data_IF_725870228474
#
_entry.id   IF_725870228474
#
_cell.length_a   1.000
_cell.length_b   1.000
_cell.length_c   1.000
_cell.angle_alpha   90.00
_cell.angle_beta   90.00
_cell.angle_gamma   90.00
#
_symmetry.space_group_name_H-M   'P 1'
#
loop_
_entity.id
_entity.type
_entity.pdbx_description
1 polymer ?
#
# COMPACT_ATOMS: atom_id res chain seq x y z
N UNK A 1 -28.27 1.33 16.55
CA UNK A 1 -27.03 -0.56 17.01
C UNK A 1 -27.76 -1.43 15.91
N UNK A 2 -26.02 -2.19 15.33
CA UNK A 2 -26.45 -3.42 14.50
C UNK A 2 -27.39 -4.26 15.06
N UNK A 3 -27.98 -5.04 14.37
CA UNK A 3 -28.58 -6.40 15.21
C UNK A 3 -27.66 -7.43 16.11
N UNK A 4 -28.05 -7.85 17.16
CA UNK A 4 -27.08 -9.03 17.77
C UNK A 4 -26.66 -10.17 16.69
N UNK A 5 -27.18 -9.84 15.56
CA UNK A 5 -26.56 -10.89 14.49
C UNK A 5 -26.27 -10.90 13.12
N UNK A 6 -26.12 -9.50 12.94
CA UNK A 6 -25.52 -9.16 11.37
C UNK A 6 -24.53 -9.83 11.00
N UNK A 7 -24.88 -9.83 9.70
CA UNK A 7 -23.44 -10.57 9.26
C UNK A 7 -22.31 -8.94 8.87
N UNK A 8 -21.11 -9.50 8.92
CA UNK A 8 -20.12 -8.28 9.14
C UNK A 8 -19.63 -8.53 7.91
N UNK A 9 -19.33 -6.89 6.94
CA UNK A 9 -18.94 -6.26 5.84
C UNK A 9 -17.93 -5.49 5.91
N UNK A 10 -16.69 -6.01 5.13
CA UNK A 10 -15.24 -4.79 5.64
C UNK A 10 -14.87 -4.78 4.01
N UNK A 11 -14.97 -3.11 4.29
CA UNK A 11 -14.43 -2.91 3.17
C UNK A 11 -13.54 -1.39 3.14
N UNK A 12 -12.14 -2.10 2.47
CA UNK A 12 -11.10 -0.60 2.44
C UNK A 12 -11.11 -0.38 0.54
N UNK A 13 -10.42 1.15 0.63
CA UNK A 13 -9.47 1.68 -0.55
C UNK A 13 -8.49 1.33 -0.04
N UNK A 14 -7.60 2.35 -1.09
CA UNK A 14 -6.30 2.08 -1.49
C UNK A 14 -6.17 3.15 -0.09
N UNK A 15 -4.72 3.92 0.45
CA UNK A 15 -4.47 4.53 1.30
C UNK A 15 -3.38 5.20 0.55
N UNK A 16 -4.12 6.81 0.14
CA UNK A 16 -3.15 7.78 -0.59
C UNK A 16 -2.00 7.94 -0.07
N UNK A 17 -1.00 8.16 -1.32
CA UNK A 17 0.63 8.55 -0.33
C UNK A 17 0.28 9.93 -0.39
N UNK A 18 0.61 10.28 0.75
CA UNK A 18 0.72 11.91 0.77
C UNK A 18 2.02 13.00 0.30
N UNK A 19 2.10 12.43 -0.79
CA UNK A 19 3.55 13.40 -1.43
C UNK A 19 2.60 14.00 -2.60
N UNK A 20 1.73 14.17 -3.04
CA UNK A 20 0.88 14.98 -3.96
C UNK A 20 -0.64 15.41 -3.27
N UNK A 21 -1.37 15.95 -4.05
CA UNK A 21 -2.44 16.76 -3.63
C UNK A 21 -3.34 15.40 -4.23
N UNK A 22 -4.65 15.19 -3.76
CA UNK A 22 -5.69 13.64 -4.04
C UNK A 22 -6.30 14.31 -5.82
N UNK A 23 -6.19 13.30 -6.27
CA UNK A 23 -6.98 13.58 -8.11
C UNK A 23 -7.73 12.83 -7.82
N UNK A 24 -8.71 12.86 -9.34
CA UNK A 24 -9.66 12.34 -9.71
C UNK A 24 -9.96 10.90 -9.68
N UNK A 25 -8.68 10.38 -9.82
CA UNK A 25 -8.80 8.79 -9.36
C UNK A 25 -9.07 8.35 -7.78
N UNK A 26 -8.64 9.24 -6.89
CA UNK A 26 -8.83 8.73 -5.40
C UNK A 26 -10.32 9.35 -5.17
N UNK A 27 -10.91 10.31 -5.43
CA UNK A 27 -11.93 10.67 -5.77
C UNK A 27 -13.50 9.63 -6.08
N UNK A 28 -12.91 8.94 -7.51
CA UNK A 28 -13.81 7.88 -7.81
C UNK A 28 -13.79 6.19 -6.99
N UNK A 29 -12.72 6.34 -6.44
CA UNK A 29 -12.18 4.91 -5.38
C UNK A 29 -13.26 5.28 -4.17
N UNK A 30 -12.92 6.46 -3.12
CA UNK A 30 -13.77 6.17 -2.86
C UNK A 30 -15.10 6.59 -2.31
N UNK A 31 -15.67 7.06 -3.84
CA UNK A 31 -17.13 7.15 -3.76
C UNK A 31 -18.05 6.06 -4.26
N UNK A 32 -16.84 5.44 -5.10
CA UNK A 32 -17.57 3.41 -5.51
C UNK A 32 -17.48 3.12 -3.85
N UNK A 33 -16.28 2.93 -2.96
CA UNK A 33 -16.08 2.49 -1.66
C UNK A 33 -17.52 2.91 -0.73
N UNK A 34 -17.84 3.87 -0.89
CA UNK A 34 -18.68 4.47 0.18
C UNK A 34 -20.38 4.23 -0.37
N UNK A 35 -20.68 4.00 -1.57
CA UNK A 35 -21.80 3.47 -2.08
C UNK A 35 -22.11 2.02 -2.23
N UNK A 36 -21.10 1.11 -1.75
CA UNK A 36 -21.18 -0.01 -1.98
C UNK A 36 -20.95 -0.14 0.02
N UNK A 37 -20.39 0.45 0.89
CA UNK A 37 -20.58 0.16 2.28
C UNK A 37 -22.16 0.70 2.67
N UNK A 38 -22.60 1.93 1.76
CA UNK A 38 -24.17 2.51 2.07
C UNK A 38 -24.78 0.86 1.67
N UNK A 39 -24.78 0.80 0.70
CA UNK A 39 -25.66 -0.41 0.09
C UNK A 39 -25.88 -1.22 1.28
N UNK A 40 -24.58 -2.23 1.60
CA UNK A 40 -24.58 -3.38 2.29
C UNK A 40 -24.83 -3.09 3.88
N UNK A 41 -24.94 -1.62 4.33
CA UNK A 41 -26.09 -1.17 5.61
C UNK A 41 -27.13 -1.21 5.45
N UNK A 42 -27.45 -0.98 4.30
CA UNK A 42 -29.00 -1.15 3.84
C UNK A 42 -29.91 -2.93 4.08
N UNK A 43 -28.49 -3.27 3.25
CA UNK A 43 -28.84 -4.77 3.13
C UNK A 43 -29.07 -5.53 4.89
N UNK A 44 -28.81 -4.66 5.60
CA UNK A 44 -28.43 -4.86 7.34
C UNK A 44 -27.67 -5.68 8.15
N UNK A 45 -26.04 -5.05 6.93
CA UNK A 45 -24.89 -5.45 7.35
C UNK A 45 -24.22 -4.98 8.44
N UNK A 46 -23.17 -5.62 9.13
CA UNK A 46 -22.65 -4.66 9.88
C UNK A 46 -21.07 -3.93 9.08
N UNK A 47 -21.19 -3.19 8.77
CA UNK A 47 -20.67 -2.56 8.09
C UNK A 47 -19.42 -1.87 8.70
N UNK A 48 -17.34 -1.94 8.20
CA UNK A 48 -16.36 -1.48 8.53
C UNK A 48 -15.95 -1.18 6.92
N UNK A 49 -16.23 0.34 7.13
CA UNK A 49 -15.16 0.73 5.70
C UNK A 49 -14.24 1.29 6.42
N UNK A 50 -12.77 1.24 5.60
CA UNK A 50 -11.70 1.42 6.03
C UNK A 50 -11.06 2.41 5.18
N UNK A 51 -10.31 3.79 5.44
CA UNK A 51 -9.53 4.43 4.56
C UNK A 51 -8.55 5.09 5.10
N UNK A 52 -7.83 6.18 4.37
CA UNK A 52 -6.67 6.54 5.33
C UNK A 52 -5.57 6.98 4.21
N UNK A 53 -4.56 7.35 4.79
CA UNK A 53 -3.29 8.08 4.20
C UNK A 53 -2.20 7.27 4.48
N UNK A 54 -1.12 6.94 3.71
CA UNK A 54 0.10 6.08 3.50
C UNK A 54 1.13 7.62 3.73
N UNK A 55 1.64 7.51 4.75
CA UNK A 55 3.08 9.04 5.20
C UNK A 55 4.15 8.67 5.35
N UNK A 56 4.68 7.09 5.38
CA UNK A 56 6.07 6.63 5.09
C UNK A 56 6.57 7.05 3.67
N UNK A 57 8.48 7.21 3.65
CA UNK A 57 8.78 6.90 2.49
C UNK A 57 10.11 8.33 2.27
N UNK A 58 10.96 8.31 1.43
CA UNK A 58 11.70 8.81 0.84
C UNK A 58 11.43 9.97 0.25
N UNK A 59 10.17 9.78 -0.30
CA UNK A 59 9.45 11.09 -1.55
C UNK A 59 8.81 11.99 -0.62
N UNK A 60 7.89 11.10 0.47
CA UNK A 60 7.36 12.41 1.39
C UNK A 60 8.16 13.14 2.52
N UNK A 61 9.76 12.46 2.79
CA UNK A 61 10.65 13.06 3.45
C UNK A 61 10.81 14.62 2.31
N UNK A 62 11.32 13.61 1.23
CA UNK A 62 12.21 14.77 0.27
C UNK A 62 11.13 16.26 -0.08
N UNK A 63 9.90 16.14 0.16
CA UNK A 63 8.83 17.04 -0.04
C UNK A 63 8.63 17.38 1.29
N UNK A 64 8.46 17.06 1.87
CA UNK A 64 9.02 18.05 3.45
C UNK A 64 10.18 18.91 3.55
N UNK A 65 10.93 18.76 2.47
CA UNK A 65 12.20 19.42 3.09
C UNK A 65 12.46 20.58 1.61
N UNK A 66 11.48 20.09 0.73
CA UNK A 66 11.59 21.19 -0.50
C UNK A 66 10.13 22.24 0.22
N UNK A 67 9.42 22.10 1.03
CA UNK A 67 8.57 22.74 1.65
C UNK A 67 9.26 23.44 2.99
N UNK A 68 10.35 23.00 3.45
CA UNK A 68 10.75 23.73 4.44
C UNK A 68 10.20 23.57 5.90
N UNK A 69 9.66 22.28 5.45
CA UNK A 69 8.66 21.54 6.70
C UNK A 69 9.72 20.45 7.67
N UNK A 70 8.88 19.98 8.64
CA UNK A 70 9.33 19.09 9.29
C UNK A 70 8.35 17.60 9.00
N UNK A 71 8.97 16.45 8.87
CA UNK A 71 8.32 15.42 7.91
C UNK A 71 6.81 15.22 8.76
N UNK A 72 6.81 15.27 10.14
CA UNK A 72 5.62 15.05 10.73
C UNK A 72 4.45 16.27 10.33
N UNK A 73 4.80 17.39 10.83
CA UNK A 73 3.86 18.24 10.34
C UNK A 73 2.96 18.59 9.05
N UNK A 74 4.32 18.08 7.44
CA UNK A 74 4.03 17.75 6.40
C UNK A 74 2.89 16.50 6.21
N UNK A 75 2.74 15.75 6.59
CA UNK A 75 2.09 14.55 6.50
C UNK A 75 0.60 14.76 7.19
N UNK A 76 1.15 15.48 8.48
CA UNK A 76 -0.32 15.98 9.08
C UNK A 76 -1.25 17.32 8.34
N UNK A 77 -0.39 18.08 7.81
CA UNK A 77 -1.27 19.18 6.43
C UNK A 77 -2.38 18.24 5.50
N UNK A 78 -1.22 17.07 4.54
CA UNK A 78 -1.88 16.17 3.94
C UNK A 78 -2.75 15.42 4.04
N UNK A 79 -2.92 14.61 5.63
CA UNK A 79 -3.80 14.18 5.96
C UNK A 79 -4.68 14.65 6.32
N UNK A 80 -5.57 16.17 6.54
CA UNK A 80 -6.31 17.04 6.74
C UNK A 80 -6.67 17.39 5.59
N UNK A 81 -5.86 18.23 4.33
CA UNK A 81 -6.65 17.69 3.23
C UNK A 81 -6.98 16.36 2.76
N UNK A 82 -6.74 15.63 2.83
CA UNK A 82 -7.37 14.50 2.31
C UNK A 82 -8.87 13.69 2.82
N UNK A 83 -8.88 14.21 4.60
CA UNK A 83 -10.00 14.39 5.17
C UNK A 83 -11.03 15.00 4.25
N UNK A 84 -10.58 16.36 4.24
CA UNK A 84 -11.26 17.40 3.35
C UNK A 84 -11.94 16.78 2.57
N UNK A 85 -10.88 15.84 1.56
CA UNK A 85 -11.25 15.80 0.10
C UNK A 85 -12.83 14.34 0.60
N UNK A 86 -12.27 13.85 1.45
CA UNK A 86 -13.48 12.88 1.47
C UNK A 86 -15.01 13.53 2.25
N UNK A 87 -14.98 14.39 3.08
CA UNK A 87 -16.03 15.45 3.55
C UNK A 87 -16.60 15.79 2.23
N UNK A 88 -15.62 16.72 1.33
CA UNK A 88 -16.50 17.42 0.08
C UNK A 88 -17.42 16.65 -0.80
N UNK A 89 -16.74 14.88 -1.19
CA UNK A 89 -17.31 14.12 -1.49
C UNK A 89 -18.93 13.49 -1.06
N UNK A 90 -19.07 13.76 -0.10
CA UNK A 90 -20.06 13.50 0.86
C UNK A 90 -19.92 12.14 1.18
N UNK A 91 -19.22 11.65 1.46
CA UNK A 91 -18.43 10.25 2.00
C UNK A 91 -18.92 9.89 3.26
N UNK A 92 -19.79 8.77 4.05
CA UNK A 92 -20.01 8.74 5.19
C UNK A 92 -18.90 9.23 6.28
N UNK A 93 -20.01 10.08 6.97
CA UNK A 93 -18.81 10.19 8.09
C UNK A 93 -18.09 9.05 9.66
N UNK A 94 -19.10 7.81 9.61
CA UNK A 94 -18.67 6.66 10.22
C UNK A 94 -17.29 6.01 9.39
N UNK A 95 -16.49 6.63 8.29
CA UNK A 95 -15.60 6.16 7.89
C UNK A 95 -14.47 6.21 8.34
N UNK A 96 -13.79 4.70 8.56
CA UNK A 96 -12.99 4.82 9.30
C UNK A 96 -11.22 5.22 8.80
N UNK A 97 -11.06 6.12 9.35
CA UNK A 97 -9.78 7.32 8.55
C UNK A 97 -8.45 6.33 9.54
N UNK A 98 -7.60 5.55 8.59
CA UNK A 98 -6.31 5.29 9.57
C UNK A 98 -5.26 5.94 8.83
N UNK A 99 -4.03 6.42 9.68
CA UNK A 99 -2.35 6.97 9.17
C UNK A 99 -1.86 5.83 9.71
N UNK A 100 -0.67 5.80 8.47
CA UNK A 100 0.21 4.90 8.86
C UNK A 100 1.11 5.13 10.11
N UNK A 101 1.18 6.64 10.24
CA UNK A 101 2.02 7.61 11.73
C UNK A 101 0.83 7.00 12.84
N UNK A 102 0.27 6.60 13.04
CA UNK A 102 -0.75 6.11 13.85
C UNK A 102 -0.53 5.51 15.07
N UNK A 103 0.18 5.31 16.26
CA UNK A 103 0.19 4.52 17.00
C UNK A 103 -0.03 3.28 17.48
N UNK A 104 -1.53 3.03 16.66
CA UNK A 104 -2.66 1.59 16.95
C UNK A 104 -1.71 1.05 15.24
N UNK A 105 -1.28 1.80 14.61
CA UNK A 105 -0.99 1.21 13.21
C UNK A 105 0.57 1.07 13.45
N UNK A 106 1.33 1.43 13.65
CA UNK A 106 2.75 1.30 13.87
C UNK A 106 2.79 -0.55 14.82
N UNK A 107 2.24 -0.17 16.26
CA UNK A 107 1.61 -1.45 16.78
C UNK A 107 1.66 -3.06 16.04
N UNK A 108 0.71 -2.60 15.47
CA UNK A 108 -0.05 -3.38 14.72
C UNK A 108 0.88 -4.29 13.59
N UNK A 109 1.58 -3.15 12.58
CA UNK A 109 2.97 -3.55 11.88
C UNK A 109 3.80 -4.04 12.52
N UNK A 110 4.50 -3.70 13.97
CA UNK A 110 5.76 -4.48 14.51
C UNK A 110 4.83 -5.42 14.33
N UNK A 111 4.00 -5.99 14.95
CA UNK A 111 3.87 -7.47 16.04
C UNK A 111 3.53 -8.20 14.60
N UNK A 112 3.18 -7.50 13.55
CA UNK A 112 2.63 -8.34 12.04
C UNK A 112 4.25 -8.72 11.67
N UNK A 113 5.35 -7.81 11.99
CA UNK A 113 6.41 -8.14 11.24
C UNK A 113 7.07 -9.23 12.31
N UNK A 114 6.89 -8.82 13.91
CA UNK A 114 7.37 -10.24 14.35
C UNK A 114 7.08 -11.74 14.34
N UNK A 115 5.50 -11.50 13.89
CA UNK A 115 5.45 -13.17 13.45
C UNK A 115 5.64 -13.34 12.22
N UNK A 116 5.62 -12.51 10.88
CA UNK A 116 6.82 -13.16 9.84
C UNK A 116 8.04 -13.56 10.23
N UNK A 117 8.56 -12.98 11.22
CA UNK A 117 10.11 -13.20 11.51
C UNK A 117 10.15 -14.48 12.07
N UNK A 118 9.01 -14.74 13.27
CA UNK A 118 8.75 -16.08 14.12
C UNK A 118 8.76 -17.23 13.09
N UNK A 119 7.93 -16.81 11.91
CA UNK A 119 7.60 -18.04 11.26
C UNK A 119 8.75 -18.15 9.89
N UNK A 120 9.75 -17.18 9.90
CA UNK A 120 11.08 -17.67 8.95
C UNK A 120 11.04 -16.82 7.89
N UNK A 121 10.13 -16.05 7.83
CA UNK A 121 9.94 -15.20 6.40
C UNK A 121 10.03 -14.17 6.33
N UNK A 122 11.19 -13.36 7.45
CA UNK A 122 11.76 -12.19 7.30
C UNK A 122 13.32 -12.71 7.55
N UNK A 123 14.57 -12.14 6.45
CA UNK A 123 15.95 -12.64 6.76
C UNK A 123 16.46 -11.39 6.34
N UNK A 124 17.65 -11.66 6.53
CA UNK A 124 18.62 -10.28 6.45
C UNK A 124 19.77 -10.69 4.96
N UNK A 125 20.10 -9.88 4.22
CA UNK A 125 20.56 -9.49 3.44
C UNK A 125 21.66 -8.79 2.63
N UNK A 126 23.09 -8.94 2.13
CA UNK A 126 23.57 -7.56 2.29
C UNK A 126 22.87 -7.25 0.23
N UNK A 127 22.36 -6.10 0.50
CA UNK A 127 22.12 -5.81 -0.95
C UNK A 127 22.39 -4.68 -1.76
N UNK A 128 22.92 -4.85 -2.92
CA UNK A 128 23.33 -4.09 -3.68
C UNK A 128 22.67 -3.75 -5.07
N UNK A 129 22.63 -2.41 -5.14
CA UNK A 129 20.96 -2.13 -6.27
C UNK A 129 21.25 -1.32 -6.94
N UNK A 130 20.93 -1.07 -8.07
CA UNK A 130 20.52 0.60 -8.48
C UNK A 130 18.51 0.44 -8.08
N UNK A 131 18.42 1.68 -7.68
CA UNK A 131 17.32 2.50 -7.03
C UNK A 131 17.05 3.27 -7.54
N UNK A 132 15.68 3.64 -8.18
CA UNK A 132 14.99 4.23 -8.79
C UNK A 132 14.18 5.37 -7.84
N UNK A 133 14.28 6.48 -7.55
CA UNK A 133 13.70 6.81 -6.28
C UNK A 133 12.47 7.35 -6.96
N UNK A 134 12.36 7.63 -7.96
CA UNK A 134 10.79 7.89 -8.94
C UNK A 134 9.77 6.52 -8.44
N UNK A 135 10.41 5.53 -9.21
CA UNK A 135 9.35 4.08 -8.92
C UNK A 135 9.29 3.82 -7.37
N UNK A 136 10.52 4.25 -6.55
CA UNK A 136 10.66 3.43 -5.15
C UNK A 136 10.53 1.62 -5.31
N UNK A 137 11.37 1.23 -6.67
CA UNK A 137 12.06 0.20 -7.14
C UNK A 137 12.93 0.31 -7.36
N UNK A 138 13.44 -1.18 -7.49
CA UNK A 138 14.74 -1.95 -8.27
C UNK A 138 14.76 -1.62 -9.14
N UNK A 139 16.06 -1.57 -9.95
CA UNK A 139 16.48 -1.59 -11.31
C UNK A 139 17.15 -2.32 -11.63
N UNK A 140 17.08 -3.57 -12.61
CA UNK A 140 17.81 -4.38 -13.46
C UNK A 140 18.91 -3.48 -14.46
N UNK A 141 19.82 -3.58 -14.83
CA UNK A 141 20.35 -2.93 -16.01
C UNK A 141 19.86 -3.20 -17.61
N UNK A 142 18.49 -4.18 -17.60
CA UNK A 142 18.01 -4.24 -18.76
C UNK A 142 16.88 -3.36 -18.78
N UNK A 143 16.43 -2.15 -17.49
CA UNK A 143 15.71 -1.89 -17.40
C UNK A 143 15.76 -0.07 -17.55
N UNK A 144 16.93 -0.02 -17.36
CA UNK A 144 17.51 1.26 -17.43
C UNK A 144 17.83 1.73 -18.95
N UNK A 145 17.53 3.14 -19.50
CA UNK A 145 17.93 3.39 -20.53
C UNK A 145 18.64 4.65 -20.28
N UNK A 146 20.34 4.26 -21.32
CA UNK A 146 20.70 5.41 -20.78
C UNK A 146 21.36 5.59 -19.32
N UNK A 147 21.60 4.52 -18.63
CA UNK A 147 21.53 4.99 -17.44
C UNK A 147 20.73 5.52 -16.58
N UNK A 148 19.29 5.58 -16.89
CA UNK A 148 18.24 6.09 -16.44
C UNK A 148 16.91 5.30 -16.34
N UNK A 149 15.98 5.39 -15.28
CA UNK A 149 14.95 4.95 -15.40
C UNK A 149 14.11 5.56 -16.65
N UNK A 150 13.34 4.78 -17.47
CA UNK A 150 12.75 5.12 -18.32
C UNK A 150 11.32 6.03 -18.20
N UNK A 151 10.99 5.66 -16.75
CA UNK A 151 9.27 6.75 -16.39
C UNK A 151 9.77 7.84 -15.57
N UNK A 152 11.54 8.02 -14.83
CA UNK A 152 11.85 8.48 -14.34
C UNK A 152 12.97 9.47 -15.21
N UNK A 153 13.25 9.81 -16.76
CA UNK A 153 14.58 9.96 -17.43
C UNK A 153 15.60 11.03 -16.57
N UNK A 154 14.91 12.16 -15.72
CA UNK A 154 15.49 13.67 -15.24
C UNK A 154 15.55 12.96 -13.40
N UNK A 155 15.60 11.81 -13.09
CA UNK A 155 15.95 11.16 -12.02
C UNK A 155 17.61 10.06 -12.18
N UNK A 156 18.30 10.64 -11.23
CA UNK A 156 19.61 9.48 -10.90
C UNK A 156 19.19 8.36 -10.72
N UNK A 157 20.00 7.12 -10.98
CA UNK A 157 19.79 6.42 -10.05
C UNK A 157 20.75 5.82 -8.92
N UNK A 158 20.29 5.84 -8.30
CA UNK A 158 21.26 5.30 -6.99
C UNK A 158 21.56 4.12 -6.63
N UNK A 159 22.80 3.83 -6.43
CA UNK A 159 23.31 2.31 -6.33
C UNK A 159 23.23 2.58 -4.50
N UNK A 160 22.60 1.67 -4.12
CA UNK A 160 22.39 1.61 -2.71
C UNK A 160 23.14 -0.42 -2.18
N UNK A 161 24.62 -0.38 -1.43
CA UNK A 161 25.38 -1.09 -1.00
C UNK A 161 24.74 -1.50 0.52
N UNK A 162 23.47 -2.00 1.25
CA UNK A 162 23.96 -2.19 2.21
C UNK A 162 23.07 -3.35 3.43
N UNK A 163 23.00 -3.82 4.10
CA UNK A 163 22.44 -4.94 4.92
C UNK A 163 20.65 -4.46 5.24
N UNK A 164 19.89 -5.35 4.25
CA UNK A 164 18.51 -5.00 4.48
C UNK A 164 17.97 -6.28 4.72
N UNK A 165 16.78 -5.98 5.42
CA UNK A 165 15.82 -7.15 5.57
C UNK A 165 15.04 -7.70 4.38
N UNK A 166 15.09 -8.61 4.08
CA UNK A 166 14.01 -9.16 3.03
C UNK A 166 12.58 -10.62 3.57
N UNK A 167 11.71 -9.80 2.66
CA UNK A 167 10.81 -10.83 3.04
C UNK A 167 10.96 -12.35 1.87
N UNK A 168 10.66 -13.29 2.37
CA UNK A 168 10.57 -14.86 1.51
C UNK A 168 9.17 -15.09 0.76
N UNK A 169 9.38 -13.89 0.06
CA UNK A 169 8.04 -14.05 -0.97
C UNK A 169 8.13 -15.67 -2.09
N UNK A 170 8.97 -15.78 -2.32
CA UNK A 170 9.23 -17.32 -3.20
C UNK A 170 8.25 -18.17 -2.37
N UNK A 171 8.57 -18.27 -1.15
CA UNK A 171 7.94 -19.27 -0.16
C UNK A 171 6.44 -19.40 -0.33
N UNK A 172 5.49 -18.66 -1.14
CA UNK A 172 4.11 -18.43 -0.92
C UNK A 172 3.64 -18.74 -2.41
N UNK A 173 4.61 -18.79 -3.51
CA UNK A 173 4.59 -19.26 -4.87
C UNK A 173 2.92 -20.35 -5.39
N UNK A 174 3.22 -21.47 -4.35
CA UNK A 174 2.24 -22.72 -4.49
C UNK A 174 1.26 -22.55 -3.73
N UNK A 175 1.29 -22.00 -2.35
CA UNK A 175 0.44 -21.71 -1.24
C UNK A 175 -0.69 -20.46 -2.13
N UNK A 176 -0.61 -19.35 -2.94
CA UNK A 176 -1.00 -19.15 -3.69
C UNK A 176 -1.55 -19.02 -5.04
N UNK A 177 -1.03 -20.08 -5.98
CA UNK A 177 -1.70 -21.03 -6.49
C UNK A 177 -2.59 -21.22 -6.33
N UNK A 178 -2.60 -22.21 -5.57
CA UNK A 178 -3.83 -22.76 -4.86
C UNK A 178 -4.90 -21.97 -4.55
N UNK A 179 -4.69 -21.22 -3.14
CA UNK A 179 -5.77 -20.45 -2.89
C UNK A 179 -6.39 -20.22 -4.38
N UNK A 180 -5.73 -19.46 -5.23
CA UNK A 180 -6.56 -18.73 -6.49
C UNK A 180 -7.12 -20.00 -6.95
N UNK A 181 -6.71 -21.58 -7.02
CA UNK A 181 -7.97 -22.01 -7.84
C UNK A 181 -9.15 -22.47 -6.91
N UNK A 182 -8.39 -22.48 -5.98
CA UNK A 182 -9.88 -22.89 -4.38
C UNK A 182 -11.01 -21.68 -4.44
N UNK A 183 -10.66 -20.42 -5.33
CA UNK A 183 -10.79 -18.93 -4.60
C UNK A 183 -11.28 -18.43 -5.88
N UNK A 184 -11.77 -18.50 -7.23
CA UNK A 184 -11.64 -18.45 -8.55
C UNK A 184 -12.11 -16.88 -8.59
N UNK A 185 -13.07 -16.32 -7.34
CA UNK A 185 -13.82 -14.98 -7.23
C UNK A 185 -13.20 -14.23 -6.39
N UNK A 186 -11.66 -14.57 -6.15
CA UNK A 186 -10.87 -13.68 -4.96
C UNK A 186 -10.47 -12.47 -6.03
N UNK A 187 -10.10 -12.35 -7.22
CA UNK A 187 -9.86 -11.06 -7.91
C UNK A 187 -10.88 -11.15 -8.71
N UNK A 188 -11.75 -9.53 -8.68
CA UNK A 188 -12.56 -9.02 -9.50
C UNK A 188 -12.11 -8.02 -10.47
N UNK A 189 -11.89 -7.70 -11.83
CA UNK A 189 -12.90 -8.57 -12.19
C UNK A 189 -11.58 -9.55 -13.55
N UNK A 190 -11.78 -11.11 -13.99
CA UNK A 190 -11.56 -12.01 -14.44
C UNK A 190 -9.70 -11.75 -14.67
N UNK A 191 -9.95 -10.38 -16.05
CA UNK A 191 -8.64 -10.04 -16.53
C UNK A 191 -7.51 -9.36 -15.82
N UNK A 192 -8.06 -9.11 -14.57
CA UNK A 192 -6.95 -8.71 -13.26
C UNK A 192 -6.60 -10.05 -12.47
N UNK A 193 -7.60 -11.00 -12.49
CA UNK A 193 -7.14 -12.36 -11.95
C UNK A 193 -6.39 -12.73 -12.80
N UNK A 194 -6.49 -13.29 -13.96
CA UNK A 194 -5.61 -13.89 -15.03
C UNK A 194 -3.77 -13.12 -15.09
N UNK A 195 -3.77 -11.79 -14.88
CA UNK A 195 -2.79 -10.97 -14.94
C UNK A 195 -2.01 -11.89 -13.57
N UNK A 196 -2.91 -11.38 -12.13
CA UNK A 196 -1.78 -11.55 -10.98
C UNK A 196 -1.52 -13.30 -11.01
N UNK A 197 -2.31 -14.06 -11.14
CA UNK A 197 -2.27 -15.88 -11.47
C UNK A 197 -0.91 -15.85 -12.69
N UNK A 198 -0.83 -15.11 -13.58
CA UNK A 198 0.50 -15.16 -14.67
C UNK A 198 1.48 -14.51 -13.84
N UNK A 199 1.44 -13.31 -13.17
CA UNK A 199 2.51 -13.07 -12.12
C UNK A 199 2.89 -13.77 -11.22
N UNK A 200 2.32 -14.91 -10.26
CA UNK A 200 2.61 -15.50 -9.69
C UNK A 200 3.43 -16.98 -10.19
N UNK A 201 2.89 -17.02 -11.17
CA UNK A 201 3.27 -18.77 -12.04
C UNK A 201 4.84 -18.46 -12.57
N UNK A 202 5.09 -16.75 -13.03
CA UNK A 202 6.73 -16.59 -13.43
C UNK A 202 7.61 -17.20 -12.48
N UNK A 203 7.21 -17.14 -11.38
CA UNK A 203 8.18 -17.16 -10.20
C UNK A 203 7.96 -15.94 -9.52
N UNK A 204 7.72 -16.18 -8.58
CA UNK A 204 7.88 -15.19 -6.89
C UNK A 204 9.47 -14.68 -6.70
N UNK A 205 9.71 -13.73 -6.61
CA UNK A 205 11.14 -13.12 -5.67
C UNK A 205 11.12 -12.55 -4.60
N UNK A 206 11.98 -12.69 -3.18
CA UNK A 206 12.29 -12.31 -2.67
C UNK A 206 12.31 -10.45 -2.54
N UNK A 207 12.20 -9.91 -1.80
CA UNK A 207 11.79 -8.43 -1.68
C UNK A 207 12.54 -7.55 -0.56
N UNK A 208 13.03 -6.93 -0.35
CA UNK A 208 13.42 -5.77 0.51
C UNK A 208 12.40 -5.17 1.26
N UNK A 209 12.26 -5.50 2.60
CA UNK A 209 11.21 -4.90 3.51
C UNK A 209 11.59 -3.43 4.02
N UNK A 210 13.29 -3.24 3.99
CA UNK A 210 13.29 -2.19 5.01
C UNK A 210 14.51 -1.25 4.06
N UNK A 211 14.80 -0.28 4.89
CA UNK A 211 15.41 0.45 4.00
C UNK A 211 16.69 1.75 5.64
N UNK A 212 17.54 1.76 4.82
CA UNK A 212 18.43 2.63 5.60
C UNK A 212 17.84 4.47 6.15
N UNK A 213 17.93 5.07 6.89
CA UNK A 213 17.29 6.03 7.12
C UNK A 213 17.89 7.23 6.38
#
# INVERSE_FOLDING_TARGET
MPALNSKKFYITTTLPYVNAKAHIGHALEFTRADIIARYKKLEGFDVFFNTGADEHGIKIYKKAQEEGKEPQAYVDEYAAKLKNVLKMLGISSDVNFIRTTDQKHIKSAQEFWKLCEKNGYIYKKNYKIKYCIGCELEKSDSELINACCPEHPNLQIENIDEENYFFKFSAFEEKLLKFYEENPKFVIPDFRFNEIKAFVKRGLVDFSISRLK
#
